data_IF_514847755317
#
_entry.id   IF_514847755317
#
_cell.length_a   1.000
_cell.length_b   1.000
_cell.length_c   1.000
_cell.angle_alpha   90.00
_cell.angle_beta   90.00
_cell.angle_gamma   90.00
#
_symmetry.space_group_name_H-M   'P 1'
#
loop_
_entity.id
_entity.type
_entity.pdbx_description
1 polymer ?
#
# COMPACT_ATOMS: atom_id res chain seq x y z
N UNK A 1 -19.58 -7.50 17.12
CA UNK A 1 -19.25 -8.73 15.61
C UNK A 1 -17.88 -7.82 14.98
N UNK A 2 -18.17 -6.59 14.94
CA UNK A 2 -16.70 -5.84 13.87
C UNK A 2 -15.26 -6.51 14.82
N UNK A 3 -15.34 -6.49 16.01
CA UNK A 3 -13.94 -6.68 16.20
C UNK A 3 -13.13 -7.95 16.20
N UNK A 4 -13.65 -8.73 16.27
CA UNK A 4 -13.72 -10.23 15.52
C UNK A 4 -13.44 -10.05 14.18
N UNK A 5 -13.91 -10.00 13.24
CA UNK A 5 -13.22 -9.47 12.10
C UNK A 5 -12.80 -8.96 11.84
N UNK A 6 -11.75 -7.49 12.25
CA UNK A 6 -10.99 -6.72 12.81
C UNK A 6 -9.91 -7.91 12.74
N UNK A 7 -9.99 -8.85 13.99
CA UNK A 7 -8.81 -9.28 14.35
C UNK A 7 -8.59 -10.68 13.43
N UNK A 8 -9.06 -10.82 12.67
CA UNK A 8 -9.35 -12.18 11.51
C UNK A 8 -8.19 -11.22 10.63
N UNK A 9 -8.70 -10.22 9.87
CA UNK A 9 -8.53 -9.39 8.98
C UNK A 9 -6.75 -9.24 8.88
N UNK A 10 -7.23 -9.07 9.96
CA UNK A 10 -5.10 -8.40 10.68
C UNK A 10 -4.18 -9.47 10.41
N UNK A 11 -5.04 -10.70 11.32
CA UNK A 11 -4.01 -11.61 11.20
C UNK A 11 -3.56 -12.20 9.29
N UNK A 12 -4.69 -12.35 8.73
CA UNK A 12 -4.65 -12.34 7.62
C UNK A 12 -3.35 -11.31 6.78
N UNK A 13 -3.80 -10.19 6.91
CA UNK A 13 -2.99 -9.04 6.36
C UNK A 13 -1.32 -9.65 6.80
N UNK A 14 -1.06 -9.71 7.94
CA UNK A 14 0.23 -9.97 8.55
C UNK A 14 0.68 -11.76 7.91
N UNK A 15 -0.24 -12.23 8.04
CA UNK A 15 0.32 -13.43 7.12
C UNK A 15 0.91 -13.53 5.87
N UNK A 16 0.35 -12.76 4.86
CA UNK A 16 0.04 -12.33 3.51
C UNK A 16 1.06 -11.49 3.35
N UNK A 17 1.32 -10.76 4.42
CA UNK A 17 2.76 -9.63 4.68
C UNK A 17 4.15 -10.45 4.73
N UNK A 18 4.30 -11.41 5.55
CA UNK A 18 5.36 -12.46 5.84
C UNK A 18 5.22 -13.10 4.98
N UNK A 19 4.41 -13.75 4.25
CA UNK A 19 4.03 -14.49 2.42
C UNK A 19 5.09 -14.15 1.50
N UNK A 20 4.60 -12.65 1.40
CA UNK A 20 5.64 -11.38 0.49
C UNK A 20 7.07 -11.55 0.38
N UNK A 21 7.45 -11.56 1.61
CA UNK A 21 8.71 -11.75 2.17
C UNK A 21 9.58 -13.30 2.50
N UNK A 22 8.80 -14.53 2.80
CA UNK A 22 8.89 -15.71 2.65
C UNK A 22 9.25 -16.42 1.96
N UNK A 23 8.37 -16.35 0.72
CA UNK A 23 8.04 -17.10 -0.45
C UNK A 23 9.18 -16.57 -1.41
N UNK A 24 10.29 -18.33 -1.41
CA UNK A 24 11.70 -17.77 -2.38
C UNK A 24 10.91 -17.83 -3.83
N UNK A 25 9.73 -18.32 -4.19
CA UNK A 25 9.49 -17.83 -5.96
C UNK A 25 8.68 -16.51 -5.91
N UNK A 26 9.36 -15.74 -6.75
CA UNK A 26 8.58 -14.51 -7.02
C UNK A 26 7.23 -14.44 -7.42
N UNK A 27 6.94 -15.24 -8.45
CA UNK A 27 5.28 -15.19 -9.02
C UNK A 27 4.49 -15.21 -7.58
N UNK A 28 4.99 -16.07 -6.79
CA UNK A 28 4.20 -16.54 -5.55
C UNK A 28 4.13 -15.41 -4.69
N UNK A 29 5.35 -14.62 -4.36
CA UNK A 29 5.63 -13.41 -3.54
C UNK A 29 4.83 -12.60 -4.28
N UNK A 30 4.21 -12.68 -5.54
CA UNK A 30 3.99 -11.10 -6.37
C UNK A 30 1.76 -11.49 -5.75
N UNK A 31 1.72 -12.71 -6.09
CA UNK A 31 0.48 -13.24 -5.60
C UNK A 31 -0.26 -13.07 -3.99
N UNK A 32 0.80 -13.35 -3.50
CA UNK A 32 0.60 -12.79 -2.04
C UNK A 32 0.40 -11.29 -2.15
N UNK A 33 1.18 -10.63 -2.60
CA UNK A 33 1.48 -9.00 -2.07
C UNK A 33 -0.04 -8.62 -2.57
N UNK A 34 -0.90 -9.13 -4.31
CA UNK A 34 -2.20 -8.98 -4.42
C UNK A 34 -3.28 -9.35 -3.49
N UNK A 35 -2.56 -10.15 -2.34
CA UNK A 35 -3.88 -10.65 -1.45
C UNK A 35 -3.67 -9.79 -0.56
N UNK A 36 -2.53 -9.33 0.01
CA UNK A 36 -1.75 -8.44 0.88
C UNK A 36 -2.85 -7.03 0.94
N UNK A 37 -2.91 -6.42 -0.68
CA UNK A 37 -3.21 -4.81 -1.18
C UNK A 37 -5.15 -5.56 -0.97
N UNK A 38 -5.35 -6.51 -0.76
CA UNK A 38 -6.78 -6.94 -1.08
C UNK A 38 -7.32 -7.16 0.79
N UNK A 39 -6.74 -7.11 1.69
CA UNK A 39 -7.17 -7.61 2.70
C UNK A 39 -6.87 -6.26 3.70
N UNK A 40 -5.94 -5.03 2.76
CA UNK A 40 -5.95 -3.69 3.50
C UNK A 40 -6.69 -3.23 2.85
N UNK A 41 -7.36 -3.53 1.66
CA UNK A 41 -8.86 -2.75 1.31
C UNK A 41 -9.84 -3.11 2.25
N UNK A 42 -10.12 -4.43 2.45
CA UNK A 42 -11.33 -4.74 3.32
C UNK A 42 -11.05 -4.22 4.68
N UNK A 43 -10.07 -4.04 5.10
CA UNK A 43 -9.62 -3.19 6.57
C UNK A 43 -10.21 -2.04 6.49
N UNK A 44 -10.02 -1.06 5.48
CA UNK A 44 -10.64 0.55 5.27
C UNK A 44 -11.71 0.32 5.07
N UNK A 45 -12.82 -0.25 4.53
CA UNK A 45 -13.91 -0.67 4.54
C UNK A 45 -14.71 -0.76 6.29
N UNK A 46 -13.92 -1.91 7.08
CA UNK A 46 -14.34 -2.26 8.43
C UNK A 46 -13.92 -0.73 9.10
N UNK A 47 -13.06 0.11 8.56
CA UNK A 47 -12.33 1.08 9.29
C UNK A 47 -13.53 2.28 9.16
N UNK A 48 -14.77 2.09 8.15
CA UNK A 48 -15.56 3.69 7.71
C UNK A 48 -14.22 4.21 6.54
N UNK A 49 -13.12 3.92 6.18
CA UNK A 49 -12.51 4.69 5.21
C UNK A 49 -13.39 4.50 3.74
N UNK A 50 -14.37 4.60 2.97
CA UNK A 50 -14.74 4.01 2.09
C UNK A 50 -13.76 4.38 0.68
N UNK A 51 -13.29 5.70 0.93
CA UNK A 51 -12.37 6.40 -0.12
C UNK A 51 -11.59 5.69 -0.35
N UNK A 52 -10.54 5.27 0.95
CA UNK A 52 -9.42 4.51 1.14
C UNK A 52 -8.97 3.42 0.55
N UNK A 53 -10.56 2.24 0.87
CA UNK A 53 -10.83 1.49 0.44
C UNK A 53 -10.61 1.15 -1.06
N UNK A 54 -11.58 2.18 -1.83
CA UNK A 54 -11.93 2.22 -3.33
C UNK A 54 -10.31 2.71 -4.01
N UNK A 55 -9.23 3.34 -3.63
CA UNK A 55 -8.16 4.03 -3.93
C UNK A 55 -7.48 2.91 -4.33
N UNK A 56 -7.29 1.70 -2.74
CA UNK A 56 -6.68 0.77 -2.63
C UNK A 56 -6.91 -0.49 -3.85
N UNK A 57 -8.23 -0.57 -4.33
CA UNK A 57 -8.44 -1.73 -4.78
C UNK A 57 -8.16 -0.80 -6.70
N UNK A 58 -8.41 0.16 -6.38
CA UNK A 58 -7.97 0.79 -7.98
C UNK A 58 -6.38 1.02 -8.21
N UNK A 59 -5.76 0.91 -7.34
CA UNK A 59 -4.42 1.90 -7.62
C UNK A 59 -3.30 0.59 -7.51
N UNK A 60 -3.54 0.15 -6.22
CA UNK A 60 -2.37 -1.10 -5.41
C UNK A 60 -3.32 -2.38 -6.09
N UNK A 61 -4.67 -2.62 -5.98
CA UNK A 61 -4.88 -4.15 -6.60
C UNK A 61 -5.05 -3.76 -7.88
N UNK A 62 -5.25 -3.09 -8.65
CA UNK A 62 -5.54 -3.05 -10.34
C UNK A 62 -4.51 -2.58 -10.78
N UNK A 63 -3.87 -1.62 -10.85
CA UNK A 63 -2.72 -0.60 -11.35
C UNK A 63 -1.81 -1.39 -11.14
N UNK A 64 -0.78 -1.30 -9.79
CA UNK A 64 0.25 -1.53 -9.23
C UNK A 64 0.64 -3.13 -9.43
N UNK A 65 -0.80 -3.97 -8.62
CA UNK A 65 -0.18 -5.82 -8.58
C UNK A 65 -0.09 -6.02 -10.07
N UNK A 66 -0.92 -5.68 -10.94
CA UNK A 66 -1.04 -6.27 -12.33
C UNK A 66 0.78 -5.86 -12.95
N UNK A 67 1.36 -4.40 -12.86
CA UNK A 67 2.36 -4.34 -13.19
C UNK A 67 3.21 -5.31 -12.54
N UNK A 68 3.29 -5.22 -11.27
CA UNK A 68 4.64 -6.29 -10.85
C UNK A 68 3.82 -7.74 -11.18
N UNK A 69 3.28 -8.19 -11.59
CA UNK A 69 2.67 -9.38 -11.83
C UNK A 69 3.60 -9.51 -13.44
N UNK A 70 3.27 -8.58 -14.45
CA UNK A 70 4.21 -8.49 -15.25
C UNK A 70 5.48 -8.50 -15.73
N UNK A 71 5.67 -7.89 -14.73
CA UNK A 71 7.23 -7.72 -14.98
C UNK A 71 8.15 -8.68 -14.19
N UNK A 72 7.63 -9.14 -13.35
CA UNK A 72 7.84 -10.70 -12.48
C UNK A 72 7.63 -11.71 -13.87
N UNK A 73 6.65 -11.86 -14.69
CA UNK A 73 6.67 -12.95 -15.93
C UNK A 73 7.74 -12.51 -17.09
N UNK A 74 8.12 -11.02 -17.28
CA UNK A 74 8.56 -11.00 -18.16
C UNK A 74 10.18 -10.84 -17.87
N UNK A 75 10.64 -10.83 -16.54
CA UNK A 75 11.82 -11.00 -15.73
C UNK A 75 12.07 -12.61 -15.34
N UNK A 76 12.83 -13.10 -16.32
CA UNK A 76 13.42 -14.52 -16.43
C UNK A 76 14.48 -15.35 -15.64
N UNK A 77 15.27 -14.01 -14.89
CA UNK A 77 16.37 -14.69 -14.27
C UNK A 77 16.72 -14.72 -12.68
N UNK A 78 15.03 -14.60 -12.33
CA UNK A 78 14.78 -14.31 -10.84
C UNK A 78 15.42 -14.89 -9.44
N UNK A 79 15.61 -16.12 -9.83
CA UNK A 79 15.87 -17.27 -8.94
C UNK A 79 17.38 -16.92 -8.52
N UNK A 80 18.21 -16.31 -8.72
CA UNK A 80 19.43 -16.18 -8.09
C UNK A 80 19.14 -15.35 -6.71
N UNK A 81 19.68 -15.73 -5.76
CA UNK A 81 18.91 -15.31 -4.10
C UNK A 81 20.36 -14.45 -4.16
N UNK A 82 20.07 -13.11 -3.77
CA UNK A 82 21.40 -12.17 -3.44
C UNK A 82 22.39 -13.14 -2.06
N UNK A 83 23.57 -13.21 -3.11
CA UNK A 83 24.80 -13.78 -1.90
C UNK A 83 24.60 -13.56 -0.55
N UNK A 84 24.71 -14.25 0.44
CA UNK A 84 24.58 -14.16 1.88
C UNK A 84 25.91 -13.22 2.19
N UNK A 85 25.43 -12.18 2.30
CA UNK A 85 27.17 -11.01 2.57
C UNK A 85 27.17 -11.28 4.24
N UNK A 86 27.92 -10.41 4.38
CA UNK A 86 28.71 -9.72 5.69
C UNK A 86 27.59 -8.73 6.47
N UNK A 87 26.74 -8.85 5.81
CA UNK A 87 25.70 -7.36 6.17
C UNK A 87 24.13 -8.38 6.66
N UNK A 88 24.41 -9.58 7.10
CA UNK A 88 22.73 -9.53 7.73
C UNK A 88 23.11 -9.38 9.16
N UNK A 89 23.62 -9.44 10.02
CA UNK A 89 23.85 -9.16 11.26
C UNK A 89 23.47 -8.01 11.72
N UNK A 90 24.42 -7.08 10.89
CA UNK A 90 23.72 -4.98 10.79
C UNK A 90 22.84 -5.25 10.27
N UNK A 91 22.48 -5.42 9.17
CA UNK A 91 20.61 -4.77 8.99
C UNK A 91 19.51 -5.88 9.81
N UNK A 92 19.62 -6.31 10.41
CA UNK A 92 19.02 -7.31 11.28
C UNK A 92 19.12 -6.10 12.21
N UNK A 93 19.75 -5.95 13.39
CA UNK A 93 19.98 -4.97 14.44
C UNK A 93 18.97 -3.83 13.81
N UNK A 94 19.20 -3.20 12.59
CA UNK A 94 19.12 -1.82 12.03
C UNK A 94 17.29 -1.89 12.08
N UNK A 95 16.55 -3.13 11.47
CA UNK A 95 15.55 -3.30 11.44
C UNK A 95 14.60 -3.78 13.05
N UNK A 96 15.71 -4.58 13.67
CA UNK A 96 15.12 -4.52 15.35
C UNK A 96 14.72 -3.24 16.01
N UNK A 97 15.64 -2.34 15.96
CA UNK A 97 15.46 -0.57 16.44
C UNK A 97 14.68 -0.16 15.51
N UNK A 98 14.78 0.10 14.33
CA UNK A 98 13.47 0.57 13.40
C UNK A 98 12.34 0.08 14.01
N UNK A 99 12.33 -1.04 13.98
CA UNK A 99 10.76 -1.63 14.99
C UNK A 99 10.32 -1.71 15.65
N UNK A 100 11.45 -1.64 17.00
CA UNK A 100 10.81 -1.37 18.33
C UNK A 100 10.85 0.04 18.48
N UNK A 101 11.43 1.09 17.80
CA UNK A 101 10.99 2.38 17.71
C UNK A 101 9.33 3.33 17.58
N UNK A 102 9.32 1.95 16.01
CA UNK A 102 7.84 2.40 16.01
C UNK A 102 7.06 1.82 16.39
N UNK A 103 7.24 0.26 17.20
CA UNK A 103 5.67 0.04 18.25
C UNK A 103 6.53 0.94 19.33
N UNK A 104 6.96 1.46 20.06
CA UNK A 104 7.60 2.34 20.68
C UNK A 104 6.83 3.82 20.70
N UNK A 105 7.01 4.32 19.62
CA UNK A 105 6.47 5.49 19.67
C UNK A 105 4.50 5.28 19.21
N UNK A 106 3.98 4.33 19.05
CA UNK A 106 2.76 3.87 18.39
C UNK A 106 2.00 3.70 19.93
N UNK A 107 2.47 2.90 20.76
CA UNK A 107 2.21 2.89 22.43
C UNK A 107 2.45 3.52 23.02
N UNK A 108 3.19 4.60 22.95
CA UNK A 108 3.32 5.53 24.18
C UNK A 108 2.72 7.00 23.59
N UNK A 109 2.43 7.35 22.38
CA UNK A 109 1.61 8.45 21.63
C UNK A 109 0.06 8.41 22.71
N UNK A 110 -0.16 9.15 22.86
CA UNK A 110 -1.41 9.32 23.52
C UNK A 110 -2.82 10.21 21.91
N UNK A 111 -2.68 8.94 21.62
CA UNK A 111 -3.62 9.18 20.07
C UNK A 111 -5.28 10.32 20.91
N UNK A 112 -5.51 11.31 20.39
CA UNK A 112 -6.37 11.87 20.59
C UNK A 112 -7.59 10.99 19.61
N UNK A 113 -8.48 10.44 19.92
CA UNK A 113 -9.90 9.71 19.53
C UNK A 113 -10.80 10.90 19.76
N UNK A 114 -11.28 11.09 18.18
CA UNK A 114 -12.66 12.04 18.36
C UNK A 114 -13.72 10.86 18.61
N UNK A 115 -14.33 11.45 19.91
CA UNK A 115 -15.80 10.43 20.14
C UNK A 115 -16.77 10.34 19.26
N UNK A 116 -16.54 11.48 18.01
CA UNK A 116 -17.76 11.61 17.44
C UNK A 116 -17.55 9.96 15.97
N UNK A 117 -18.33 9.62 15.37
CA UNK A 117 -18.24 8.45 14.21
C UNK A 117 -18.04 9.35 13.23
N UNK A 118 -16.95 8.27 12.47
CA UNK A 118 -16.53 9.46 11.15
C UNK A 118 -18.14 10.03 10.28
N UNK A 119 -17.82 10.71 9.69
CA UNK A 119 -18.53 11.38 8.68
C UNK A 119 -19.23 10.30 7.68
N UNK A 120 -19.78 10.04 7.45
CA UNK A 120 -19.97 8.72 6.22
C UNK A 120 -21.24 9.53 5.73
N UNK A 121 -20.73 9.92 4.33
CA UNK A 121 -19.83 8.76 3.21
C UNK A 121 -18.33 9.60 3.43
N UNK A 122 -17.33 9.37 3.48
CA UNK A 122 -15.93 10.08 3.82
C UNK A 122 -15.63 10.76 2.26
N UNK A 123 -16.31 9.95 1.06
CA UNK A 123 -15.87 10.40 0.10
C UNK A 123 -16.80 11.67 -0.81
N UNK A 124 -17.83 12.06 -0.42
CA UNK A 124 -18.34 13.37 -0.24
C UNK A 124 -17.61 14.27 0.36
N UNK A 125 -17.19 14.15 1.36
CA UNK A 125 -16.54 15.04 2.44
C UNK A 125 -15.20 15.50 1.93
N UNK A 126 -14.47 14.61 1.33
CA UNK A 126 -13.19 14.34 0.90
C UNK A 126 -12.99 15.50 -0.78
N UNK A 127 -14.02 14.91 -1.41
CA UNK A 127 -14.96 15.84 -3.09
C UNK A 127 -14.81 17.04 -2.41
N UNK A 128 -15.72 17.26 -1.73
CA UNK A 128 -16.11 18.88 -1.09
C UNK A 128 -14.69 19.55 -0.80
N UNK A 129 -14.02 19.09 0.04
CA UNK A 129 -12.70 19.81 0.62
C UNK A 129 -11.86 19.61 -0.99
N UNK A 130 -11.05 18.93 -1.85
CA UNK A 130 -10.87 19.23 -2.65
C UNK A 130 -11.43 20.13 -3.94
N UNK A 131 -12.68 20.26 -3.91
CA UNK A 131 -12.96 20.91 -5.09
C UNK A 131 -13.41 22.26 -4.67
N UNK A 132 -13.93 22.28 -3.48
CA UNK A 132 -14.23 23.66 -2.70
C UNK A 132 -13.87 25.15 -3.25
N UNK A 133 -14.33 26.28 -2.77
CA UNK A 133 -13.40 27.60 -3.13
C UNK A 133 -13.07 27.86 -1.68
N UNK A 134 -11.04 27.84 -1.84
CA UNK A 134 -10.43 27.79 -0.51
C UNK A 134 -10.03 26.41 -0.32
N UNK A 135 -10.59 25.52 -1.00
CA UNK A 135 -9.97 23.98 -0.84
C UNK A 135 -8.92 23.35 -1.20
N UNK A 136 -8.73 22.46 -1.49
CA UNK A 136 -7.14 21.73 -1.92
C UNK A 136 -6.96 21.35 -3.69
N UNK A 137 -7.52 22.72 -4.20
CA UNK A 137 -7.37 22.42 -5.55
C UNK A 137 -6.05 22.30 -6.57
N UNK A 138 -4.95 23.12 -5.82
CA UNK A 138 -3.71 22.97 -6.05
C UNK A 138 -3.37 21.10 -6.21
N UNK A 139 -3.43 20.46 -5.27
CA UNK A 139 -2.74 19.27 -4.96
C UNK A 139 -3.65 18.18 -6.46
N UNK A 140 -4.64 18.94 -6.84
CA UNK A 140 -5.39 18.07 -7.74
C UNK A 140 -4.64 18.61 -8.80
N UNK A 141 -4.31 19.74 -9.19
CA UNK A 141 -3.87 20.22 -10.53
C UNK A 141 -1.93 19.38 -11.08
N UNK A 142 -1.48 19.26 -9.34
CA UNK A 142 -0.17 19.11 -9.50
C UNK A 142 -0.51 17.38 -9.95
N UNK A 143 -1.87 16.67 -9.47
CA UNK A 143 -2.08 15.04 -9.67
C UNK A 143 -2.16 15.42 -11.08
N UNK A 144 -2.77 16.10 -11.68
CA UNK A 144 -3.23 16.20 -13.30
C UNK A 144 -2.03 16.27 -14.14
N UNK A 145 -0.95 17.33 -13.77
CA UNK A 145 0.80 17.40 -14.60
C UNK A 145 1.08 16.20 -14.23
N UNK A 146 1.16 15.46 -12.79
CA UNK A 146 2.51 14.46 -13.16
C UNK A 146 1.53 13.14 -13.88
N UNK A 147 0.14 12.70 -13.60
CA UNK A 147 -0.52 12.13 -14.59
C UNK A 147 -0.22 12.35 -16.14
N UNK A 148 -0.04 13.65 -16.65
CA UNK A 148 0.32 13.83 -18.20
C UNK A 148 1.91 13.48 -18.23
N UNK A 149 2.38 14.07 -17.72
CA UNK A 149 4.05 13.63 -17.51
C UNK A 149 4.32 12.18 -17.43
N UNK A 150 3.84 11.05 -16.41
CA UNK A 150 3.64 9.53 -16.86
C UNK A 150 3.29 9.30 -18.21
N UNK A 151 2.29 9.54 -18.77
CA UNK A 151 1.72 9.38 -19.83
C UNK A 151 2.59 9.37 -21.28
N UNK A 152 3.17 10.95 -20.98
CA UNK A 152 4.40 10.99 -21.78
C UNK A 152 5.64 10.54 -22.05
N UNK A 153 5.88 10.58 -20.74
CA UNK A 153 7.08 9.24 -20.70
C UNK A 153 7.34 7.99 -20.93
N UNK A 154 5.95 7.29 -21.05
CA UNK A 154 5.19 5.91 -21.26
C UNK A 154 5.48 5.84 -23.05
N UNK A 155 4.86 7.10 -22.94
CA UNK A 155 4.76 6.71 -25.15
C UNK A 155 6.48 7.37 -25.66
N UNK A 156 6.74 8.17 -24.64
CA UNK A 156 8.22 8.61 -25.18
C UNK A 156 9.07 7.08 -25.40
N UNK A 157 9.36 6.55 -24.59
CA UNK A 157 9.86 5.20 -24.21
C UNK A 157 9.81 3.87 -25.10
N UNK A 158 8.30 4.03 -25.22
CA UNK A 158 7.98 2.99 -26.54
C UNK A 158 7.89 3.26 -27.99
N UNK A 159 8.33 4.57 -28.24
CA UNK A 159 8.61 5.25 -29.49
C UNK A 159 9.92 5.10 -30.26
N UNK A 160 10.96 4.77 -28.86
CA UNK A 160 12.52 4.47 -29.34
C UNK A 160 12.83 2.51 -29.99
N UNK A 161 12.00 2.32 -30.53
CA UNK A 161 11.83 0.79 -31.20
C UNK A 161 11.94 1.37 -32.42
#
# INVERSE_FOLDING_TARGET
>A
MSNIIFWLLAIVTVGAALAVVVLRDVFRAALSLVLLFLTIAVLYITLSADFLAVVQILIYVGAISILIIVAVMLTRDVWQGSPSGKFRIPALVVSVLLLGTMVFTVVSTKWETSGEPPLAPTTAAIGTSLFSQGGYVMPVEISAVLLLAAILGAIVLMRDK
#
